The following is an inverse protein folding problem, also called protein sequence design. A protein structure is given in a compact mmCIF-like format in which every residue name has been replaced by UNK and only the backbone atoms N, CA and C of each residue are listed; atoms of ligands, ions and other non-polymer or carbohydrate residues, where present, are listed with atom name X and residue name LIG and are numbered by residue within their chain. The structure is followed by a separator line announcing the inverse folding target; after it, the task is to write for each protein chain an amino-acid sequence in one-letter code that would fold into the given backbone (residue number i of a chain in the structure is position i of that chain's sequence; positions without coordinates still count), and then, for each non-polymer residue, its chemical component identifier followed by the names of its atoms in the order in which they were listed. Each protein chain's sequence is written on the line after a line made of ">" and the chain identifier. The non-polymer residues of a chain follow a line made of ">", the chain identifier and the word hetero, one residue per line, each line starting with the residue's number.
data_IF_296922386305
#
_entry.id   IF_296922386305
#
_cell.length_a   1.000
_cell.length_b   1.000
_cell.length_c   1.000
_cell.angle_alpha   90.00
_cell.angle_beta   90.00
_cell.angle_gamma   90.00
#
_symmetry.space_group_name_H-M   'P 1'
#
loop_
_entity.id
_entity.type
_entity.pdbx_description
1 polymer ?
#
# COMPACT_ATOMS: atom_id res chain seq x y z
N UNK A 1 64.18 -21.38 9.24
CA UNK A 1 64.93 -21.00 10.80
C UNK A 1 64.77 -19.88 11.12
N UNK A 2 63.72 -19.44 12.57
CA UNK A 2 63.31 -18.21 13.49
C UNK A 2 63.10 -17.15 12.81
N UNK A 3 62.46 -16.30 13.15
CA UNK A 3 61.20 -16.36 14.51
C UNK A 3 59.78 -15.47 14.27
N UNK A 4 58.91 -16.88 14.79
CA UNK A 4 57.42 -16.29 15.00
C UNK A 4 57.75 -15.66 16.75
N UNK A 5 56.51 -15.32 17.07
CA UNK A 5 56.66 -14.26 18.36
C UNK A 5 57.48 -13.58 18.61
N UNK A 6 57.04 -12.05 19.00
CA UNK A 6 56.39 -11.90 19.80
C UNK A 6 55.84 -10.47 19.93
N UNK A 7 54.54 -9.79 20.46
CA UNK A 7 54.57 -8.88 21.27
C UNK A 7 54.02 -7.34 19.86
N UNK A 8 52.87 -6.85 19.62
CA UNK A 8 52.13 -6.61 20.73
C UNK A 8 51.10 -5.31 20.21
N UNK A 9 49.29 -5.22 20.55
CA UNK A 9 48.63 -4.15 20.96
C UNK A 9 47.84 -4.07 19.56
N UNK A 10 46.80 -4.75 19.80
CA UNK A 10 45.67 -3.77 19.82
C UNK A 10 45.44 -2.88 18.81
N UNK A 11 44.57 -3.15 17.74
CA UNK A 11 43.53 -1.98 16.58
C UNK A 11 42.90 -2.98 16.63
N UNK A 12 41.34 -3.64 17.47
CA UNK A 12 40.42 -2.94 17.73
C UNK A 12 39.43 -2.79 16.33
N UNK A 13 38.64 -3.25 16.30
CA UNK A 13 37.93 -3.40 14.65
C UNK A 13 37.15 -1.93 14.32
N UNK A 14 37.92 -2.23 13.20
CA UNK A 14 36.22 -1.18 12.20
C UNK A 14 36.22 -1.57 10.92
N UNK A 15 35.26 -2.80 10.72
CA UNK A 15 34.99 -2.97 9.58
C UNK A 15 33.54 -4.02 9.67
N UNK A 16 32.49 -3.11 9.92
CA UNK A 16 31.14 -3.77 10.53
C UNK A 16 30.54 -2.28 9.84
N UNK A 17 30.21 -1.91 8.45
CA UNK A 17 29.42 -0.64 8.17
C UNK A 17 29.04 -0.64 6.78
N UNK A 18 28.23 -1.54 6.55
CA UNK A 18 27.86 -1.62 4.57
C UNK A 18 26.42 -2.33 4.91
N UNK A 19 25.48 -1.63 5.35
CA UNK A 19 24.21 -1.14 5.96
C UNK A 19 24.16 0.15 5.87
N UNK A 20 23.85 0.92 4.81
CA UNK A 20 23.42 2.13 4.59
C UNK A 20 21.59 2.10 4.05
N UNK A 21 20.56 1.78 4.78
CA UNK A 21 19.57 1.98 4.06
C UNK A 21 19.25 3.59 4.02
N UNK A 22 18.99 4.07 2.93
CA UNK A 22 18.84 5.54 2.22
C UNK A 22 17.61 5.41 2.88
N UNK A 23 17.48 5.92 4.18
CA UNK A 23 16.42 6.36 5.11
C UNK A 23 16.41 8.09 4.51
N UNK A 24 15.26 8.41 3.10
CA UNK A 24 14.55 9.60 3.06
C UNK A 24 13.64 9.89 4.24
N UNK A 25 14.04 10.88 5.08
CA UNK A 25 12.51 10.71 5.67
C UNK A 25 11.27 10.64 4.50
N UNK A 26 10.53 10.27 4.92
CA UNK A 26 9.21 9.75 4.17
C UNK A 26 8.70 10.83 4.57
N UNK A 27 7.78 11.86 4.04
CA UNK A 27 6.57 13.08 4.24
C UNK A 27 6.02 12.51 5.68
N UNK A 28 5.56 13.24 6.79
CA UNK A 28 4.67 12.51 7.00
C UNK A 28 3.65 12.06 6.60
N UNK A 29 2.98 10.50 6.57
CA UNK A 29 2.13 10.16 6.25
C UNK A 29 1.00 10.97 7.24
N UNK A 30 0.51 12.04 6.67
CA UNK A 30 -1.38 12.77 7.20
C UNK A 30 -2.11 11.03 6.99
N UNK A 31 -1.99 10.91 8.23
CA UNK A 31 -3.11 9.60 7.89
C UNK A 31 -4.64 10.89 7.94
N UNK A 32 -4.75 10.48 6.74
CA UNK A 32 -6.10 10.82 6.48
C UNK A 32 -7.47 10.44 7.69
N UNK A 33 -7.90 11.46 7.92
CA UNK A 33 -8.57 10.58 8.96
C UNK A 33 -9.29 9.39 9.12
N UNK A 34 -8.89 8.56 9.57
CA UNK A 34 -9.54 7.45 9.92
C UNK A 34 -10.99 7.33 9.26
N UNK A 35 -11.51 7.69 8.63
CA UNK A 35 -12.97 7.94 8.25
C UNK A 35 -13.65 6.36 8.98
N UNK A 36 -14.42 7.01 10.59
CA UNK A 36 -14.93 5.75 10.85
C UNK A 36 -16.27 4.95 9.55
N UNK A 37 -15.75 3.42 9.62
CA UNK A 37 -16.07 3.47 8.40
C UNK A 37 -17.80 2.65 8.81
N UNK A 38 -18.90 3.37 8.43
CA UNK A 38 -20.25 2.79 8.45
C UNK A 38 -20.10 1.75 7.86
N UNK A 39 -21.02 0.67 8.40
CA UNK A 39 -21.34 -0.93 7.72
C UNK A 39 -21.60 -0.97 6.42
N UNK A 40 -21.75 -0.11 5.71
CA UNK A 40 -22.26 0.36 4.33
C UNK A 40 -20.80 0.70 3.56
N UNK A 41 -19.52 1.50 4.33
CA UNK A 41 -17.89 1.39 3.63
C UNK A 41 -17.35 0.48 4.06
N UNK A 42 -17.71 -0.69 4.90
CA UNK A 42 -17.42 -2.03 5.37
C UNK A 42 -17.06 -3.11 3.94
N UNK A 43 -18.46 -3.05 3.94
CA UNK A 43 -18.94 -3.60 2.69
C UNK A 43 -18.47 -3.62 1.52
N UNK A 44 -18.45 -1.94 1.07
CA UNK A 44 -17.59 -1.56 -0.26
C UNK A 44 -16.53 -1.68 -0.09
N UNK A 45 -15.53 -2.17 0.89
CA UNK A 45 -13.96 -2.00 1.01
C UNK A 45 -13.83 -3.26 1.11
N UNK A 46 -14.90 -4.20 1.27
CA UNK A 46 -14.63 -6.06 1.48
C UNK A 46 -14.69 -5.99 -0.01
N UNK A 47 -15.87 -5.64 -0.75
CA UNK A 47 -16.18 -5.94 -2.36
C UNK A 47 -15.19 -4.90 -2.93
N UNK A 48 -14.70 -4.02 -2.73
CA UNK A 48 -13.47 -3.93 -3.70
C UNK A 48 -12.12 -4.91 -3.34
N UNK A 49 -11.61 -4.96 -2.65
CA UNK A 49 -10.21 -5.60 -1.89
C UNK A 49 -10.78 -7.33 -2.78
N UNK A 50 -11.62 -8.18 -2.00
CA UNK A 50 -11.95 -9.46 -2.29
C UNK A 50 -12.08 -9.49 -4.04
N UNK A 51 -13.14 -8.60 -4.93
CA UNK A 51 -13.28 -8.60 -6.77
C UNK A 51 -12.27 -7.82 -7.53
N UNK A 52 -11.63 -6.91 -7.08
CA UNK A 52 -10.99 -6.24 -8.14
C UNK A 52 -9.38 -6.18 -7.85
N UNK A 53 -8.90 -6.91 -7.00
CA UNK A 53 -7.55 -7.42 -6.60
C UNK A 53 -7.28 -8.83 -7.63
N UNK A 54 -8.05 -9.42 -7.80
CA UNK A 54 -8.70 -10.27 -8.54
C UNK A 54 -7.58 -10.96 -9.74
N UNK A 55 -7.82 -9.59 -10.38
CA UNK A 55 -7.12 -9.48 -12.11
C UNK A 55 -5.92 -8.28 -12.26
N UNK A 56 -6.16 -7.39 -11.14
CA UNK A 56 -4.93 -7.33 -11.20
C UNK A 56 -4.64 -6.08 -9.87
N UNK A 57 -3.82 -5.09 -9.34
CA UNK A 57 -3.54 -4.79 -8.80
C UNK A 57 -4.63 -3.76 -8.06
N UNK A 58 -4.71 -3.64 -6.93
CA UNK A 58 -5.90 -2.43 -6.86
C UNK A 58 -5.03 -0.98 -7.15
N UNK A 59 -6.20 -0.09 -7.40
CA UNK A 59 -5.93 1.28 -7.69
C UNK A 59 -5.90 2.34 -6.75
N UNK A 60 -5.57 3.27 -6.30
CA UNK A 60 -5.86 4.43 -4.83
C UNK A 60 -7.21 5.02 -5.06
N UNK A 61 -8.17 5.36 -4.73
CA UNK A 61 -9.29 6.03 -4.71
C UNK A 61 -8.76 7.62 -5.46
N UNK A 62 -7.44 8.06 -5.09
CA UNK A 62 -7.29 9.17 -5.98
C UNK A 62 -6.38 9.18 -6.98
N UNK A 63 -6.47 8.05 -7.39
CA UNK A 63 -6.24 7.75 -9.19
C UNK A 63 -7.44 8.48 -10.05
N UNK A 64 -8.33 8.88 -9.69
CA UNK A 64 -9.58 9.10 -10.19
C UNK A 64 -10.50 10.08 -9.79
N UNK A 65 -10.99 11.16 -9.87
CA UNK A 65 -12.06 11.58 -9.41
C UNK A 65 -13.37 10.78 -9.42
N UNK A 66 -14.22 11.27 -8.62
CA UNK A 66 -16.01 10.28 -8.25
C UNK A 66 -16.45 10.35 -9.77
N UNK A 67 -16.22 11.33 -10.62
CA UNK A 67 -16.94 11.36 -11.95
C UNK A 67 -16.17 9.97 -12.78
N UNK A 68 -14.85 10.28 -12.49
CA UNK A 68 -14.04 9.25 -13.14
C UNK A 68 -14.44 7.99 -13.14
N UNK A 69 -14.29 7.22 -12.17
CA UNK A 69 -14.74 6.52 -11.23
C UNK A 69 -16.05 5.39 -11.78
N UNK A 70 -16.87 6.27 -12.11
CA UNK A 70 -18.71 5.82 -12.92
C UNK A 70 -17.85 5.27 -14.10
N UNK A 71 -17.26 5.38 -15.13
CA UNK A 71 -16.95 4.76 -16.60
C UNK A 71 -15.88 3.78 -16.00
N UNK A 72 -15.68 3.41 -15.21
CA UNK A 72 -14.11 2.49 -14.39
C UNK A 72 -14.90 1.51 -14.01
N UNK A 73 -15.74 1.86 -13.73
CA UNK A 73 -16.61 0.66 -12.68
C UNK A 73 -17.57 -0.05 -13.93
N UNK A 74 -18.13 0.86 -14.55
CA UNK A 74 -18.96 0.35 -15.38
C UNK A 74 -18.59 -0.78 -16.13
N UNK A 75 -16.82 -0.23 -16.36
CA UNK A 75 -16.36 -1.16 -17.80
C UNK A 75 -16.09 -2.81 -17.04
N UNK A 76 -15.17 -2.48 -15.54
CA UNK A 76 -14.81 -3.52 -14.95
C UNK A 76 -16.52 -4.74 -14.56
N UNK A 77 -17.17 -3.89 -13.78
CA UNK A 77 -18.51 -4.60 -13.13
C UNK A 77 -18.76 -5.86 -13.59
N UNK A 78 -18.93 -6.07 -15.21
CA UNK A 78 -19.13 -7.26 -15.74
C UNK A 78 -17.77 -8.37 -15.87
N UNK A 79 -16.38 -8.00 -16.06
CA UNK A 79 -15.41 -8.58 -15.81
C UNK A 79 -15.34 -9.25 -14.89
N UNK A 80 -15.28 -8.41 -13.62
CA UNK A 80 -14.95 -8.87 -12.09
C UNK A 80 -16.58 -9.88 -11.82
N UNK A 81 -17.54 -9.88 -12.53
CA UNK A 81 -18.89 -10.28 -12.04
C UNK A 81 -19.32 -9.99 -10.82
N UNK A 82 -19.53 -8.72 -10.62
CA UNK A 82 -19.99 -7.82 -9.96
C UNK A 82 -21.46 -7.35 -10.06
N UNK A 83 -22.48 -7.35 -8.85
CA UNK A 83 -23.55 -6.81 -9.33
C UNK A 83 -24.26 -5.34 -9.36
N UNK A 84 -24.94 -4.66 -9.84
CA UNK A 84 -25.27 -3.16 -9.67
C UNK A 84 -25.31 -3.01 -8.24
N UNK A 85 -25.51 -3.47 -7.24
CA UNK A 85 -25.65 -3.20 -5.69
C UNK A 85 -24.01 -3.23 -5.43
N UNK A 86 -23.67 -4.10 -6.20
CA UNK A 86 -21.89 -4.47 -5.46
C UNK A 86 -21.10 -3.03 -5.72
N UNK A 87 -21.39 -3.12 -7.18
CA UNK A 87 -20.40 -1.65 -7.66
C UNK A 87 -20.93 -0.44 -7.24
N UNK A 88 -22.15 -0.31 -6.93
CA UNK A 88 -22.60 0.85 -5.75
C UNK A 88 -22.07 0.98 -4.61
N UNK A 89 -22.13 -0.43 -3.80
CA UNK A 89 -21.25 -0.17 -2.43
C UNK A 89 -19.82 0.15 -2.89
N UNK A 90 -19.14 -0.41 -3.34
CA UNK A 90 -17.73 -0.42 -4.17
C UNK A 90 -17.32 1.10 -4.63
N UNK A 91 -18.66 1.68 -5.10
CA UNK A 91 -18.54 3.12 -5.76
C UNK A 91 -18.78 4.16 -4.12
N UNK A 92 -19.29 3.64 -3.55
CA UNK A 92 -19.75 4.65 -2.33
C UNK A 92 -18.28 4.45 -1.44
N UNK A 93 -17.74 3.26 -1.03
CA UNK A 93 -16.13 3.48 -0.87
C UNK A 93 -14.73 3.78 -1.38
N UNK A 94 -14.94 3.97 -2.08
CA UNK A 94 -13.92 4.33 -3.07
C UNK A 94 -13.78 5.81 -2.75
N UNK A 95 -15.02 6.57 -2.94
CA UNK A 95 -15.27 7.93 -3.54
C UNK A 95 -15.89 8.50 -2.17
N UNK A 96 -15.90 8.20 -0.97
CA UNK A 96 -16.07 8.33 0.26
C UNK A 96 -15.29 9.48 1.46
N UNK A 97 -13.73 9.11 0.91
CA UNK A 97 -12.62 9.85 0.86
C UNK A 97 -11.81 11.35 -0.18
N UNK A 98 -12.89 11.11 -0.96
CA UNK A 98 -12.59 11.92 -2.68
C UNK A 98 -13.36 12.96 -2.02
#
# INVERSE_FOLDING_TARGET
>A
MIRVKILGIAVLGILVYSCSPKIAPAPPVTEAPAAVLTPELMEGKTLYENNCAKCHKLFPASRHTKEEWVPVLNRMAPKAKITEAQKTSIYNYITAGL
#
